data_IF_749199822428
#
_entry.id   IF_749199822428
#
_cell.length_a   1.000
_cell.length_b   1.000
_cell.length_c   1.000
_cell.angle_alpha   90.00
_cell.angle_beta   90.00
_cell.angle_gamma   90.00
#
_symmetry.space_group_name_H-M   'P 1'
#
loop_
_entity.id
_entity.type
_entity.pdbx_description
1 polymer ?
#
# COMPACT_ATOMS: atom_id res chain seq x y z
N UNK A 1 -10.14 10.57 -26.20
CA UNK A 1 -10.33 11.06 -24.76
C UNK A 1 -10.91 12.35 -24.98
N UNK A 2 -11.64 13.07 -23.92
CA UNK A 2 -11.93 14.52 -23.37
C UNK A 2 -10.49 15.39 -23.29
N UNK A 3 -9.55 14.65 -22.58
CA UNK A 3 -8.57 15.30 -22.26
C UNK A 3 -7.31 15.91 -22.85
N UNK A 4 -7.44 14.47 -24.30
CA UNK A 4 -6.77 14.58 -25.41
C UNK A 4 -7.11 16.03 -26.45
N UNK A 5 -8.50 15.90 -26.36
CA UNK A 5 -9.03 16.77 -27.00
C UNK A 5 -8.84 18.57 -26.45
N UNK A 6 -9.06 18.27 -24.99
CA UNK A 6 -8.43 19.61 -24.68
C UNK A 6 -7.26 20.65 -24.65
N UNK A 7 -6.06 19.48 -24.56
CA UNK A 7 -5.06 19.51 -24.78
C UNK A 7 -4.49 20.20 -26.16
N UNK A 8 -5.01 18.99 -26.89
CA UNK A 8 -5.12 19.91 -28.84
C UNK A 8 -5.27 21.13 -29.05
N UNK A 9 -6.20 21.38 -27.91
CA UNK A 9 -7.25 22.82 -28.35
C UNK A 9 -6.12 24.03 -27.84
N UNK A 10 -5.53 23.65 -26.60
CA UNK A 10 -4.70 24.25 -25.49
C UNK A 10 -3.85 24.68 -26.56
N UNK A 11 -2.60 23.63 -27.11
CA UNK A 11 -1.85 23.83 -27.86
C UNK A 11 -1.85 24.18 -29.53
N UNK A 12 -3.59 24.87 -29.75
CA UNK A 12 -3.84 25.87 -30.53
C UNK A 12 -3.93 26.90 -30.76
N UNK A 13 -4.34 27.23 -29.91
CA UNK A 13 -4.34 28.55 -29.01
C UNK A 13 -2.80 29.34 -28.15
N UNK A 14 -1.73 28.14 -28.53
CA UNK A 14 -0.31 28.86 -28.73
C UNK A 14 0.41 28.54 -27.05
N UNK A 15 -0.52 28.11 -26.03
CA UNK A 15 -0.57 27.32 -24.75
C UNK A 15 0.96 26.50 -25.31
N UNK A 16 2.23 26.15 -24.02
CA UNK A 16 2.77 25.78 -24.35
C UNK A 16 2.83 24.43 -23.11
N UNK A 17 3.36 22.73 -23.24
CA UNK A 17 3.58 22.14 -22.24
C UNK A 17 4.20 22.52 -20.84
N UNK A 18 5.19 23.66 -20.84
CA UNK A 18 5.93 24.48 -19.65
C UNK A 18 4.94 25.29 -19.21
N UNK A 19 3.62 26.10 -19.59
CA UNK A 19 2.97 26.85 -19.10
C UNK A 19 1.97 25.98 -18.35
N UNK A 20 1.60 24.94 -18.58
CA UNK A 20 0.69 23.47 -18.24
C UNK A 20 1.19 23.19 -16.95
N UNK A 21 2.71 22.95 -17.57
CA UNK A 21 3.71 22.18 -15.88
C UNK A 21 3.35 23.41 -15.29
N UNK A 22 3.43 24.91 -14.77
CA UNK A 22 3.94 25.98 -13.97
C UNK A 22 2.15 26.22 -13.53
N UNK A 23 1.59 26.08 -14.28
CA UNK A 23 0.22 25.61 -13.13
C UNK A 23 -0.19 24.72 -12.53
N UNK A 24 0.35 23.40 -12.95
CA UNK A 24 0.35 22.01 -12.74
C UNK A 24 1.14 22.33 -11.33
N UNK A 25 1.86 22.50 -11.12
CA UNK A 25 2.98 22.88 -9.52
C UNK A 25 2.59 23.54 -8.72
N UNK A 26 1.19 24.75 -8.90
CA UNK A 26 1.06 25.28 -8.21
C UNK A 26 -0.57 24.59 -8.05
N UNK A 27 -1.15 23.20 -7.96
CA UNK A 27 -1.71 22.61 -7.88
C UNK A 27 -1.75 22.49 -5.92
N UNK A 28 -2.61 23.10 -5.05
CA UNK A 28 -2.63 22.77 -3.67
C UNK A 28 -2.41 21.32 -3.26
N UNK A 29 -1.71 21.27 -2.32
CA UNK A 29 -1.35 19.72 -1.52
C UNK A 29 -1.27 20.40 -0.57
N UNK A 30 -1.96 20.22 0.46
CA UNK A 30 -2.28 20.26 2.09
C UNK A 30 -0.59 18.96 2.39
N UNK A 31 0.48 20.50 2.98
CA UNK A 31 1.57 20.00 3.46
C UNK A 31 1.62 18.69 4.81
N UNK A 32 0.68 18.40 5.45
CA UNK A 32 0.41 17.34 6.53
C UNK A 32 -0.02 15.82 5.35
N UNK A 33 -0.39 16.09 3.94
CA UNK A 33 -0.61 15.30 3.35
C UNK A 33 0.68 14.98 2.38
N UNK A 34 1.76 15.49 2.34
CA UNK A 34 2.72 15.37 1.53
C UNK A 34 3.54 14.67 2.73
N UNK A 35 3.73 15.06 4.57
CA UNK A 35 3.83 14.75 5.33
C UNK A 35 3.81 12.61 5.42
N UNK A 36 2.44 13.02 5.98
CA UNK A 36 1.91 11.28 5.38
C UNK A 36 2.28 10.48 4.69
N UNK A 37 2.02 11.00 3.31
CA UNK A 37 2.90 9.94 1.83
C UNK A 37 4.05 9.67 2.35
N UNK A 38 4.64 10.34 2.86
CA UNK A 38 6.26 9.98 2.91
C UNK A 38 6.77 9.14 3.70
N UNK A 39 5.78 9.55 5.14
CA UNK A 39 5.94 8.67 6.41
C UNK A 39 5.55 7.31 6.05
N UNK A 40 4.45 7.06 5.61
CA UNK A 40 3.81 5.59 4.82
C UNK A 40 4.73 4.98 4.11
N UNK A 41 5.71 5.44 3.02
CA UNK A 41 6.23 5.09 2.19
C UNK A 41 8.39 4.76 3.09
N UNK A 42 8.42 5.59 4.28
CA UNK A 42 9.11 5.26 4.92
C UNK A 42 9.20 4.05 5.96
N UNK A 43 7.65 3.42 6.22
CA UNK A 43 7.55 2.45 7.56
C UNK A 43 6.99 1.26 6.18
N UNK A 44 7.33 1.49 4.71
CA UNK A 44 7.58 0.24 3.99
C UNK A 44 5.92 -0.37 3.57
N UNK A 45 5.08 0.79 2.96
CA UNK A 45 4.03 0.69 2.76
C UNK A 45 4.17 1.37 0.92
N UNK A 46 3.87 0.08 0.29
CA UNK A 46 3.70 -0.04 -0.81
C UNK A 46 2.42 0.94 -1.61
N UNK A 47 3.05 2.14 -1.52
CA UNK A 47 1.76 3.25 -2.13
C UNK A 47 1.62 3.15 -3.56
N UNK A 48 0.24 3.47 -4.02
CA UNK A 48 -0.04 3.13 -5.85
C UNK A 48 -0.89 4.58 -5.49
N UNK A 49 -1.07 4.81 -7.09
CA UNK A 49 -2.33 5.66 -7.37
C UNK A 49 -3.33 4.99 -8.96
N UNK A 50 -4.58 5.09 -8.23
CA UNK A 50 -5.77 4.70 -9.06
C UNK A 50 -5.72 5.94 -9.84
N UNK A 51 -5.87 6.19 -11.31
CA UNK A 51 -6.94 7.90 -11.32
C UNK A 51 -6.99 8.14 -12.92
N UNK A 52 -8.09 8.58 -13.17
CA UNK A 52 -8.50 8.97 -14.50
C UNK A 52 -8.28 10.31 -15.15
N UNK A 53 -7.10 11.15 -14.15
CA UNK A 53 -6.31 11.99 -15.01
C UNK A 53 -5.09 11.29 -16.31
N UNK A 54 -4.16 11.51 -16.10
CA UNK A 54 -3.19 11.28 -16.58
C UNK A 54 -1.62 11.51 -16.09
N UNK A 55 -0.88 10.81 -16.77
CA UNK A 55 0.73 10.39 -16.67
C UNK A 55 1.63 11.56 -16.86
N UNK A 56 1.63 12.21 -17.40
CA UNK A 56 2.19 14.13 -17.64
C UNK A 56 1.42 14.47 -16.05
N UNK A 57 0.44 14.53 -15.54
CA UNK A 57 -0.63 15.58 -14.75
C UNK A 57 0.06 14.92 -13.86
N UNK A 58 0.15 13.83 -12.91
CA UNK A 58 0.07 13.28 -11.89
C UNK A 58 1.57 13.24 -11.48
N UNK A 59 2.39 13.06 -12.27
CA UNK A 59 3.92 13.32 -12.45
C UNK A 59 4.39 14.47 -12.39
N UNK A 60 3.83 15.12 -13.05
CA UNK A 60 4.66 16.57 -12.51
C UNK A 60 4.35 17.41 -11.53
N UNK A 61 3.04 17.03 -10.93
CA UNK A 61 2.78 17.63 -9.77
C UNK A 61 3.50 16.01 -8.58
N UNK A 62 3.24 15.07 -8.85
CA UNK A 62 4.34 14.45 -7.78
C UNK A 62 5.82 14.90 -7.54
N UNK A 63 6.85 15.05 -8.55
CA UNK A 63 7.88 15.57 -8.95
C UNK A 63 8.06 16.81 -8.26
N UNK A 64 7.05 17.86 -8.55
CA UNK A 64 6.80 18.98 -7.91
C UNK A 64 6.85 19.08 -6.38
N UNK A 65 6.74 18.17 -5.81
CA UNK A 65 6.28 17.97 -3.98
C UNK A 65 7.37 17.04 -3.67
N UNK A 66 8.06 16.25 -4.59
CA UNK A 66 9.15 15.71 -4.24
C UNK A 66 8.61 13.97 -3.59
N UNK A 67 7.22 13.64 -4.27
CA UNK A 67 6.47 12.31 -3.70
C UNK A 67 6.72 11.36 -4.67
N UNK A 68 7.67 11.45 -6.27
CA UNK A 68 7.53 10.25 -7.25
C UNK A 68 7.72 9.25 -6.65
N UNK A 69 8.95 9.37 -6.39
CA UNK A 69 9.68 8.41 -5.51
C UNK A 69 8.70 7.52 -4.88
N UNK A 70 7.67 7.80 -4.24
CA UNK A 70 7.00 7.43 -2.58
C UNK A 70 6.24 6.38 -3.56
N UNK A 71 6.03 6.17 -4.49
CA UNK A 71 4.62 5.46 -5.39
C UNK A 71 5.55 4.39 -6.28
N UNK A 72 5.39 3.04 -5.98
CA UNK A 72 5.41 2.13 -6.58
C UNK A 72 5.31 1.67 -8.02
N UNK A 73 3.82 2.09 -8.15
CA UNK A 73 2.61 2.18 -9.52
C UNK A 73 2.14 3.40 -9.81
N UNK A 74 1.59 3.94 -11.03
CA UNK A 74 0.52 4.72 -11.39
C UNK A 74 -0.24 4.48 -12.35
N UNK A 75 -1.38 3.69 -11.83
CA UNK A 75 -2.33 3.48 -13.01
C UNK A 75 -3.33 4.47 -13.48
N UNK A 76 -2.72 4.90 -14.39
CA UNK A 76 -3.45 6.12 -15.46
C UNK A 76 -3.44 6.43 -16.47
N UNK A 77 -4.14 7.61 -17.40
CA UNK A 77 -4.12 7.27 -18.78
C UNK A 77 -3.26 7.86 -18.93
N UNK A 78 -2.55 7.11 -20.37
CA UNK A 78 -0.98 7.52 -20.53
C UNK A 78 -0.84 8.24 -21.51
N UNK A 79 0.03 9.76 -21.00
CA UNK A 79 -0.03 10.48 -21.54
C UNK A 79 1.74 10.80 -21.95
N UNK A 80 2.33 11.21 -23.10
CA UNK A 80 3.58 12.13 -23.30
C UNK A 80 3.26 13.54 -24.70
N UNK A 81 4.52 13.73 -24.43
CA UNK A 81 4.34 15.14 -25.60
C UNK A 81 5.05 14.85 -27.03
N UNK A 82 4.24 14.56 -28.47
CA UNK A 82 4.94 14.71 -29.55
C UNK A 82 5.75 15.40 -29.88
N UNK A 83 6.36 15.41 -30.94
CA UNK A 83 7.06 16.14 -31.82
C UNK A 83 7.23 17.98 -31.86
N UNK A 84 5.46 18.22 -31.81
CA UNK A 84 5.03 19.30 -31.70
C UNK A 84 4.85 20.10 -30.77
N UNK A 85 5.61 19.01 -29.45
CA UNK A 85 5.01 19.87 -28.12
C UNK A 85 3.49 19.56 -27.76
N UNK A 86 2.74 18.89 -28.11
CA UNK A 86 1.58 18.82 -27.89
C UNK A 86 1.47 18.03 -26.89
N UNK A 87 0.76 17.72 -25.52
CA UNK A 87 0.96 16.56 -24.88
C UNK A 87 -0.87 15.47 -25.34
N UNK A 88 -0.41 14.61 -25.82
CA UNK A 88 -1.25 13.35 -26.26
C UNK A 88 -1.55 12.64 -24.93
N UNK A 89 -2.87 12.17 -24.75
CA UNK A 89 -3.52 11.37 -23.78
C UNK A 89 -4.43 10.20 -24.37
N UNK A 90 -4.02 9.13 -24.01
CA UNK A 90 -4.47 8.04 -24.95
C UNK A 90 -5.75 7.28 -23.52
N UNK A 91 -6.77 6.91 -24.20
CA UNK A 91 -7.33 5.82 -22.72
C UNK A 91 -6.56 4.77 -22.25
N UNK A 92 -6.87 4.40 -21.24
CA UNK A 92 -6.15 3.98 -20.33
C UNK A 92 -7.07 2.21 -21.11
N UNK A 93 -6.61 1.44 -21.76
CA UNK A 93 -7.49 0.16 -22.00
C UNK A 93 -6.37 -1.07 -21.52
N UNK A 94 -6.36 -1.10 -20.82
CA UNK A 94 -6.38 -2.63 -19.87
C UNK A 94 -7.57 -3.39 -19.60
N UNK A 95 -8.17 -4.17 -20.15
CA UNK A 95 -9.17 -5.02 -19.72
C UNK A 95 -8.48 -6.28 -19.29
N UNK A 96 -6.73 -6.44 -19.65
CA UNK A 96 -6.39 -7.97 -19.61
C UNK A 96 -4.87 -8.24 -18.90
N UNK A 97 -4.65 -7.41 -18.49
CA UNK A 97 -3.46 -7.71 -17.32
C UNK A 97 -3.87 -7.96 -16.09
N UNK A 98 -4.40 -9.35 -16.37
CA UNK A 98 -4.50 -9.86 -14.83
C UNK A 98 -4.14 -11.19 -14.97
N UNK A 99 -2.73 -11.54 -14.51
CA UNK A 99 -2.54 -12.81 -14.22
C UNK A 99 -1.36 -12.95 -13.36
N UNK A 100 -1.76 -13.01 -12.03
CA UNK A 100 -0.38 -13.53 -11.21
C UNK A 100 0.21 -14.08 -11.55
N UNK A 101 1.85 -13.89 -11.97
CA UNK A 101 2.30 -14.60 -12.91
C UNK A 101 3.00 -16.09 -12.29
N UNK A 102 2.72 -16.59 -11.69
CA UNK A 102 3.04 -17.91 -11.23
C UNK A 102 2.52 -18.96 -12.78
N UNK A 103 4.19 -19.33 -13.15
CA UNK A 103 4.28 -20.17 -14.20
C UNK A 103 4.34 -21.82 -13.44
N UNK A 104 4.14 -21.95 -11.68
CA UNK A 104 4.75 -22.92 -11.50
C UNK A 104 3.64 -23.95 -11.03
N UNK A 105 3.35 -24.65 -12.04
CA UNK A 105 2.57 -26.33 -12.43
C UNK A 105 3.16 -27.31 -10.70
N UNK A 106 3.90 -26.58 -9.78
CA UNK A 106 4.52 -27.20 -8.59
C UNK A 106 4.67 -26.77 -7.36
N UNK A 107 3.72 -25.82 -7.32
CA UNK A 107 4.10 -25.10 -6.02
C UNK A 107 2.69 -25.83 -5.12
N UNK A 108 3.06 -26.60 -3.64
CA UNK A 108 1.84 -27.11 -3.14
C UNK A 108 0.24 -25.76 -2.93
N UNK A 109 -0.64 -25.77 -2.78
CA UNK A 109 -1.23 -25.47 -2.12
C UNK A 109 -1.29 -24.44 -1.15
N UNK A 110 -0.31 -24.77 -0.33
CA UNK A 110 -0.58 -24.72 1.25
C UNK A 110 1.27 -24.05 1.76
N UNK A 111 1.96 -23.49 0.76
CA UNK A 111 3.41 -23.34 0.69
C UNK A 111 3.62 -21.42 -0.29
N UNK A 112 2.69 -21.19 -1.54
CA UNK A 112 3.08 -20.19 -1.61
C UNK A 112 1.84 -19.70 -0.83
N UNK A 113 1.94 -19.34 0.66
CA UNK A 113 1.23 -18.03 1.12
C UNK A 113 1.61 -16.45 0.78
N UNK A 114 1.01 -16.30 -0.39
CA UNK A 114 1.24 -14.61 -0.46
C UNK A 114 0.22 -14.16 0.70
N UNK A 115 1.34 -13.32 1.60
CA UNK A 115 0.69 -12.63 2.59
C UNK A 115 -0.54 -11.99 2.51
N UNK A 116 -1.46 -12.05 3.04
CA UNK A 116 -2.54 -11.63 2.54
C UNK A 116 -2.57 -9.42 2.73
N UNK A 117 -1.98 -8.78 1.81
CA UNK A 117 -1.67 -7.51 2.29
C UNK A 117 -3.04 -6.54 2.61
N UNK A 118 -2.82 -6.40 4.02
CA UNK A 118 -3.76 -5.10 3.80
C UNK A 118 -3.90 -3.96 3.35
N UNK A 119 -5.32 -3.60 2.62
CA UNK A 119 -5.55 -2.48 1.51
C UNK A 119 -6.00 -1.15 2.24
N UNK A 120 -5.41 -0.23 2.30
CA UNK A 120 -5.63 1.12 2.64
C UNK A 120 -6.41 1.81 1.39
N UNK A 121 -7.46 1.47 1.01
CA UNK A 121 -8.23 2.46 0.02
C UNK A 121 -8.41 3.98 -0.10
N UNK A 122 -7.78 5.19 -0.26
CA UNK A 122 -8.39 6.54 0.14
C UNK A 122 -8.53 6.92 -1.61
N UNK A 123 -9.87 8.01 -0.96
CA UNK A 123 -10.48 8.56 -2.42
C UNK A 123 -11.75 9.56 -2.04
N UNK A 124 -12.05 10.25 -3.22
CA UNK A 124 -12.92 11.49 -2.93
C UNK A 124 -14.17 11.26 -3.83
N UNK A 125 -13.90 10.79 -5.53
CA UNK A 125 -14.66 10.74 -6.64
C UNK A 125 -15.74 9.75 -6.23
N UNK A 126 -16.64 10.27 -7.48
CA UNK A 126 -17.81 9.32 -7.44
C UNK A 126 -17.30 7.86 -7.92
N UNK A 127 -15.65 7.94 -8.68
CA UNK A 127 -15.39 6.65 -9.13
C UNK A 127 -14.68 5.64 -8.06
N UNK A 128 -14.68 6.25 -6.89
CA UNK A 128 -13.75 5.73 -5.58
C UNK A 128 -14.61 4.46 -5.17
N UNK A 129 -15.72 4.93 -5.39
CA UNK A 129 -16.79 3.93 -4.85
C UNK A 129 -16.83 2.72 -5.00
N UNK A 130 -16.45 2.02 -6.13
CA UNK A 130 -16.41 0.64 -6.75
C UNK A 130 -15.57 -0.26 -6.42
N UNK A 131 -13.61 0.92 -6.23
CA UNK A 131 -13.26 -0.49 -5.76
C UNK A 131 -13.34 -0.80 -4.26
N UNK A 132 -13.84 0.49 -3.39
CA UNK A 132 -14.59 0.18 -1.58
C UNK A 132 -15.56 -1.14 -2.23
N UNK A 133 -16.00 -1.59 -2.99
CA UNK A 133 -16.94 -2.95 -2.98
C UNK A 133 -15.91 -4.18 -3.17
N UNK A 134 -14.97 -3.67 -3.50
CA UNK A 134 -13.78 -5.13 -3.22
C UNK A 134 -12.92 -5.13 -2.08
N UNK A 135 -12.98 -4.96 -1.52
CA UNK A 135 -11.69 -4.49 -0.26
C UNK A 135 -12.70 -5.65 0.77
N UNK A 136 -12.28 -6.08 1.50
CA UNK A 136 -12.91 -7.09 2.46
C UNK A 136 -12.97 -7.08 4.12
N UNK A 137 -12.99 -8.13 4.64
CA UNK A 137 -12.61 -7.97 6.28
C UNK A 137 -11.00 -7.47 6.48
N UNK A 138 -10.78 -7.00 7.21
CA UNK A 138 -10.00 -6.07 7.46
C UNK A 138 -9.01 -5.04 6.27
N UNK A 139 -9.64 -4.67 5.42
CA UNK A 139 -9.33 -3.64 4.67
C UNK A 139 -9.92 -2.48 5.33
N UNK A 140 -9.39 -1.02 4.68
CA UNK A 140 -10.09 0.50 5.01
C UNK A 140 -9.89 0.58 4.16
N UNK A 141 -11.05 1.72 3.91
CA UNK A 141 -11.76 2.87 3.05
C UNK A 141 -11.43 4.36 3.99
N UNK A 142 -10.69 5.06 3.22
CA UNK A 142 -10.49 6.78 3.87
C UNK A 142 -10.89 7.36 2.75
N UNK A 143 -12.72 7.81 3.05
CA UNK A 143 -13.49 8.58 2.33
C UNK A 143 -13.03 10.00 2.67
N UNK A 144 -13.17 11.14 1.92
CA UNK A 144 -12.81 12.31 2.01
C UNK A 144 -14.69 12.57 2.26
N UNK A 145 -14.64 13.08 3.51
CA UNK A 145 -16.36 13.83 3.90
C UNK A 145 -16.63 15.19 3.04
N UNK A 146 -17.77 15.50 2.72
CA UNK A 146 -18.37 16.04 2.10
C UNK A 146 -17.68 16.12 0.47
N UNK A 147 -17.26 14.96 0.37
CA UNK A 147 -17.19 14.66 -1.36
C UNK A 147 -17.69 13.45 -2.13
N UNK A 148 -18.52 13.18 -2.92
CA UNK A 148 -19.77 12.01 -3.82
C UNK A 148 -19.43 11.04 -2.96
N UNK A 149 -18.20 10.34 -2.99
CA UNK A 149 -17.41 8.75 -2.46
C UNK A 149 -18.60 8.69 -0.90
N UNK A 150 -18.12 9.77 -0.04
CA UNK A 150 -18.11 9.52 1.15
C UNK A 150 -19.94 9.46 1.18
N UNK A 151 -20.72 10.12 0.61
CA UNK A 151 -22.35 10.62 0.51
C UNK A 151 -22.79 8.97 0.26
N UNK A 152 -22.14 8.62 -0.98
CA UNK A 152 -22.47 7.35 -1.71
C UNK A 152 -22.03 5.95 -0.59
N UNK A 153 -21.07 5.84 0.57
CA UNK A 153 -20.94 4.69 0.92
C UNK A 153 -21.61 4.96 2.38
N UNK A 154 -22.23 6.54 2.64
CA UNK A 154 -23.03 6.38 3.61
C UNK A 154 -24.50 5.91 3.26
N UNK A 155 -24.99 6.32 2.11
CA UNK A 155 -26.33 5.22 1.54
C UNK A 155 -25.70 4.16 1.36
N UNK A 156 -25.43 3.38 1.23
CA UNK A 156 -24.71 1.91 0.60
C UNK A 156 -23.94 1.23 1.49
N UNK A 157 -24.05 1.75 2.73
CA UNK A 157 -22.75 1.34 3.68
C UNK A 157 -22.99 -0.14 4.13
N UNK A 158 -24.18 -1.16 3.72
CA UNK A 158 -24.01 -2.70 4.09
C UNK A 158 -23.37 -3.22 2.53
N UNK A 159 -22.54 -1.97 1.64
CA UNK A 159 -22.17 -2.93 0.35
C UNK A 159 -20.67 -2.76 1.11
N UNK A 160 -19.95 -2.11 1.63
CA UNK A 160 -18.70 -2.23 2.14
C UNK A 160 -18.44 -3.13 3.06
N UNK A 161 -17.81 -4.00 2.95
CA UNK A 161 -17.11 -4.83 4.18
C UNK A 161 -15.92 -3.88 4.82
N UNK A 162 -15.25 -3.50 3.95
CA UNK A 162 -13.86 -2.88 4.94
C UNK A 162 -14.22 -1.54 5.79
N UNK A 163 -13.18 -1.70 6.95
CA UNK A 163 -13.30 -0.40 7.91
C UNK A 163 -13.65 0.93 7.27
N UNK A 164 -14.34 1.44 7.59
CA UNK A 164 -14.54 2.99 7.49
C UNK A 164 -13.84 3.72 8.07
N UNK A 165 -12.79 4.89 7.44
CA UNK A 165 -11.83 5.83 8.30
C UNK A 165 -11.79 6.75 7.64
N UNK A 166 -13.29 8.10 7.85
CA UNK A 166 -13.07 9.13 6.62
C UNK A 166 -12.04 10.34 7.35
N UNK A 167 -11.98 11.15 6.71
CA UNK A 167 -11.33 12.45 6.70
C UNK A 167 -12.04 13.76 6.02
N UNK A 168 -11.45 15.16 6.88
CA UNK A 168 -12.16 16.19 6.38
C UNK A 168 -11.41 17.07 5.77
N UNK A 169 -9.75 17.11 6.50
CA UNK A 169 -8.35 18.21 5.93
C UNK A 169 -7.53 17.32 6.50
N UNK A 170 -6.16 18.06 6.22
CA UNK A 170 -5.02 17.37 5.71
C UNK A 170 -4.32 16.71 7.47
N UNK A 171 -4.67 17.43 8.43
CA UNK A 171 -4.49 17.14 9.42
C UNK A 171 -5.21 15.77 10.06
N UNK A 172 -6.62 15.57 9.66
CA UNK A 172 -7.04 14.10 9.93
C UNK A 172 -7.08 13.35 9.29
N UNK A 173 -6.08 13.60 7.45
CA UNK A 173 -6.14 12.85 6.93
C UNK A 173 -4.33 12.50 7.52
N UNK A 174 -3.09 12.69 7.88
CA UNK A 174 -2.01 12.11 8.24
C UNK A 174 -2.50 11.45 9.61
N UNK A 175 -3.68 11.70 10.49
CA UNK A 175 -3.51 11.43 11.86
C UNK A 175 -4.45 9.89 11.66
N UNK A 176 -5.21 9.71 10.50
CA UNK A 176 -5.71 8.31 10.58
C UNK A 176 -5.19 7.67 9.54
N UNK A 177 -4.76 8.06 8.76
CA UNK A 177 -3.50 7.05 8.25
C UNK A 177 -2.25 6.77 8.90
N UNK A 178 -1.92 7.42 9.58
CA UNK A 178 -0.87 7.02 10.72
C UNK A 178 -1.66 5.73 11.82
N UNK A 179 -2.56 6.56 11.80
CA UNK A 179 -3.13 5.12 13.03
C UNK A 179 -3.28 4.35 12.74
N UNK A 180 -4.23 4.14 10.80
CA UNK A 180 -4.38 2.77 10.68
C UNK A 180 -3.29 2.11 10.44
N UNK A 181 -1.90 2.63 9.31
CA UNK A 181 -0.40 1.92 9.54
C UNK A 181 -0.02 1.47 10.69
N UNK A 182 0.19 2.12 11.69
CA UNK A 182 0.23 1.90 12.99
C UNK A 182 0.16 0.56 13.58
N UNK A 183 -1.39 0.31 13.52
CA UNK A 183 -2.69 -0.96 13.92
C UNK A 183 -2.28 -1.90 13.06
N UNK A 184 -1.79 -1.91 11.92
CA UNK A 184 -1.59 -2.35 11.27
C UNK A 184 -0.17 -3.26 11.55
N UNK A 185 0.63 -2.43 11.77
CA UNK A 185 2.48 -3.11 11.96
C UNK A 185 2.09 -4.02 13.45
N UNK A 186 1.56 -3.28 14.01
CA UNK A 186 1.18 -3.76 15.63
C UNK A 186 0.58 -5.39 15.66
N UNK A 187 -0.63 -5.85 14.46
CA UNK A 187 -1.20 -6.65 14.42
C UNK A 187 -0.15 -7.81 13.65
N UNK A 188 0.46 -7.07 12.71
CA UNK A 188 1.62 -8.23 11.98
C UNK A 188 2.57 -8.31 13.34
N UNK A 189 3.08 -7.71 13.70
CA UNK A 189 4.14 -8.04 14.46
C UNK A 189 3.57 -9.27 15.79
N UNK A 190 2.23 -8.82 16.60
CA UNK A 190 1.66 -9.85 17.22
C UNK A 190 1.62 -11.40 16.56
N UNK A 191 0.71 -11.41 15.74
CA UNK A 191 0.52 -12.63 14.90
C UNK A 191 1.57 -13.00 14.35
N UNK A 192 2.90 -12.58 13.97
CA UNK A 192 4.35 -13.01 13.48
C UNK A 192 4.88 -13.60 14.84
N UNK A 193 4.85 -12.95 16.39
CA UNK A 193 5.50 -13.51 17.61
C UNK A 193 4.01 -14.66 18.12
N UNK A 194 3.06 -15.13 17.59
CA UNK A 194 2.45 -16.08 17.76
C UNK A 194 2.86 -17.82 17.28
N UNK A 195 2.96 -16.95 15.59
CA UNK A 195 3.15 -18.40 14.84
C UNK A 195 4.61 -18.31 15.11
N UNK A 196 5.67 -17.92 15.95
CA UNK A 196 7.14 -18.07 16.49
C UNK A 196 6.82 -19.01 17.46
N UNK A 197 6.01 -18.80 18.41
CA UNK A 197 5.57 -18.99 19.96
C UNK A 197 5.20 -20.51 19.67
N UNK A 198 3.97 -20.67 18.46
CA UNK A 198 3.36 -21.89 18.33
C UNK A 198 4.50 -23.22 17.69
N UNK A 199 5.44 -22.71 16.71
CA UNK A 199 6.78 -23.41 16.07
C UNK A 199 7.45 -23.87 17.28
N UNK A 200 7.56 -23.30 18.68
CA UNK A 200 8.45 -23.67 19.83
C UNK A 200 7.84 -24.58 20.73
N UNK A 201 6.33 -24.66 20.60
CA UNK A 201 5.06 -25.35 21.17
C UNK A 201 5.09 -26.63 20.81
N UNK A 202 5.58 -26.83 19.36
CA UNK A 202 5.33 -28.52 18.96
C UNK A 202 6.19 -29.78 19.18
N UNK A 203 7.83 -29.07 19.24
CA UNK A 203 8.61 -29.74 19.79
C UNK A 203 8.75 -30.14 21.30
N UNK A 204 8.26 -30.66 21.76
CA UNK A 204 8.15 -30.92 23.07
C UNK A 204 7.31 -32.52 23.70
N UNK A 205 7.17 -33.25 22.85
CA UNK A 205 7.27 -35.05 22.78
C UNK A 205 8.32 -36.01 23.11
N UNK A 206 9.38 -35.25 24.16
CA UNK A 206 10.42 -36.44 24.50
C UNK A 206 9.71 -37.23 25.27
N UNK A 207 10.19 -38.65 24.78
CA UNK A 207 9.35 -39.59 25.42
C UNK A 207 10.53 -39.91 26.98
N UNK A 208 9.21 -40.14 28.26
CA UNK A 208 10.03 -40.42 29.10
C UNK A 208 10.14 -41.91 28.70
N UNK A 209 11.97 -42.10 29.24
CA UNK A 209 12.40 -43.78 29.42
C UNK A 209 12.52 -43.54 31.00
N UNK A 210 12.08 -44.46 31.47
CA UNK A 210 12.56 -44.93 32.78
C UNK A 210 13.81 -45.27 33.56
N UNK A 211 14.05 -44.78 34.48
CA UNK A 211 15.74 -44.99 35.42
C UNK A 211 16.34 -46.55 35.09
N UNK A 212 17.29 -46.90 35.29
CA UNK A 212 18.05 -48.19 36.22
C UNK A 212 18.49 -47.88 37.40
N UNK A 213 18.60 -48.74 38.26
CA UNK A 213 18.83 -48.07 39.36
C UNK A 213 20.40 -48.37 39.72
N UNK A 214 20.97 -48.03 40.62
CA UNK A 214 22.60 -47.70 40.91
C UNK A 214 23.31 -48.97 40.84
N UNK A 215 24.50 -48.79 41.11
CA UNK A 215 25.72 -49.35 41.81
C UNK A 215 26.69 -49.04 41.21
N UNK A 216 27.91 -48.92 42.55
CA UNK A 216 29.43 -48.52 41.88
C UNK A 216 30.32 -47.35 42.32
N UNK A 217 30.78 -47.90 43.68
CA UNK A 217 31.78 -45.84 43.62
C UNK A 217 33.17 -46.36 42.54
N UNK A 218 33.16 -45.00 42.45
CA UNK A 218 34.92 -44.59 43.04
C UNK A 218 35.12 -43.11 42.57
N UNK A 219 36.70 -42.63 43.17
CA UNK A 219 37.25 -40.78 43.69
C UNK A 219 37.08 -40.54 42.51
N UNK A 220 36.96 -39.42 42.61
CA UNK A 220 37.40 -37.70 42.20
C UNK A 220 39.15 -37.77 41.74
N UNK A 221 39.22 -37.17 40.90
CA UNK A 221 40.33 -36.59 40.92
C UNK A 221 40.65 -35.36 40.55
N UNK A 222 40.74 -34.17 41.47
CA UNK A 222 41.47 -32.47 41.54
C UNK A 222 41.11 -32.43 40.48
N UNK A 223 41.32 -31.10 40.69
CA UNK A 223 41.30 -29.99 39.63
C UNK A 223 43.01 -29.58 39.51
N UNK A 224 43.87 -29.04 38.43
CA UNK A 224 45.25 -28.48 37.88
C UNK A 224 44.37 -27.17 37.59
N UNK A 225 45.10 -26.34 38.29
CA UNK A 225 45.01 -24.85 38.59
C UNK A 225 46.49 -24.47 37.76
N UNK A 226 46.63 -23.10 37.25
CA UNK A 226 48.04 -22.47 36.93
C UNK A 226 48.19 -22.29 35.28
N UNK A 227 48.92 -20.97 35.48
CA UNK A 227 48.94 -19.59 36.20
C UNK A 227 49.04 -18.53 34.88
N UNK A 228 48.66 -16.95 35.52
CA UNK A 228 48.72 -15.49 35.51
C UNK A 228 49.16 -15.40 34.00
#
# INVERSE_FOLDING_TARGET
MLHDRMMKELHSQGIRIEDIATVLKRSPIHPRIIEAIKSAHALGCDLKIVSDANTFFIETILEHHGLKECFSEINTNPGFVDEQGRLRIFPHHDFTKSSHGCQHSSCPPNMCKDQKKTIIYLGDGLGDFCPTLKLGDGDYVMPRKGFPVWDLICNKRKLVNAEICEWSDGEEFENVLFHLISRIISIDRKNTSAKMGQLYSVDCKLETMPLPVATGHEAFPQALSVLH
#
